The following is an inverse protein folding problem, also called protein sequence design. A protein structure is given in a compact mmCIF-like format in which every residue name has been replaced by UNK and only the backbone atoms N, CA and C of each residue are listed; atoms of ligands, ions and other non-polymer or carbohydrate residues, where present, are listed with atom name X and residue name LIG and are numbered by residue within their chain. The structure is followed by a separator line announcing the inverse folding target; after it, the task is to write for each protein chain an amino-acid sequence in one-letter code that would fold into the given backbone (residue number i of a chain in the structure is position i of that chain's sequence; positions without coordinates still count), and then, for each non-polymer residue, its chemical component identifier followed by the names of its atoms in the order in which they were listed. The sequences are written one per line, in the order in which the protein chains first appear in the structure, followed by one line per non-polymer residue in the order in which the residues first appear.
data_IF_476193896175
#
_entry.id   IF_476193896175
#
_cell.length_a   1.000
_cell.length_b   1.000
_cell.length_c   1.000
_cell.angle_alpha   90.00
_cell.angle_beta   90.00
_cell.angle_gamma   90.00
#
_symmetry.space_group_name_H-M   'P 1'
#
loop_
_entity.id
_entity.type
_entity.pdbx_description
1 polymer ?
#
# COMPACT_ATOMS: atom_id res chain seq x y z
N UNK A 1 44.37 -12.14 7.19
CA UNK A 1 43.04 -11.15 7.84
C UNK A 1 41.78 -11.75 8.20
N UNK A 2 42.08 -12.57 8.69
CA UNK A 2 41.10 -13.14 9.84
C UNK A 2 41.54 -13.50 11.43
N UNK A 3 40.73 -13.47 12.44
CA UNK A 3 40.83 -14.23 13.69
C UNK A 3 40.49 -13.44 14.87
N UNK A 4 40.35 -12.09 15.52
CA UNK A 4 40.01 -11.63 15.90
C UNK A 4 38.94 -10.20 16.17
N UNK A 5 38.64 -9.90 15.00
CA UNK A 5 37.66 -8.58 14.99
C UNK A 5 36.14 -9.39 14.17
N UNK A 6 35.87 -10.70 13.90
CA UNK A 6 34.46 -11.13 14.05
C UNK A 6 33.87 -11.02 14.78
N UNK A 7 34.10 -11.61 15.93
CA UNK A 7 33.59 -11.71 17.12
C UNK A 7 32.46 -11.07 17.87
N UNK A 8 33.59 -9.69 17.93
CA UNK A 8 32.95 -8.45 18.30
C UNK A 8 31.89 -7.81 17.35
N UNK A 9 32.00 -7.91 15.95
CA UNK A 9 31.07 -7.63 15.33
C UNK A 9 29.81 -8.18 14.89
N UNK A 10 29.51 -9.63 15.13
CA UNK A 10 28.50 -10.15 15.96
C UNK A 10 28.25 -9.78 17.07
N UNK A 11 28.87 -9.15 18.22
CA UNK A 11 28.26 -8.80 19.19
C UNK A 11 27.78 -7.68 19.29
N UNK A 12 28.15 -6.69 18.07
CA UNK A 12 27.42 -5.14 18.04
C UNK A 12 26.09 -5.38 17.16
N UNK A 13 26.08 -6.59 16.12
CA UNK A 13 24.55 -7.11 15.60
C UNK A 13 23.71 -7.76 16.40
N UNK A 14 23.94 -7.94 17.76
CA UNK A 14 23.29 -8.98 18.46
C UNK A 14 22.21 -8.50 18.77
N UNK A 15 22.08 -7.19 19.02
CA UNK A 15 20.81 -6.53 19.93
C UNK A 15 19.69 -6.25 18.47
N UNK A 16 20.33 -5.78 17.20
CA UNK A 16 19.63 -5.52 16.22
C UNK A 16 18.99 -6.39 15.92
N UNK A 17 19.76 -8.45 15.67
CA UNK A 17 19.29 -9.49 15.02
C UNK A 17 18.42 -10.01 16.31
N UNK A 18 18.57 -9.85 17.64
CA UNK A 18 17.83 -10.11 18.76
C UNK A 18 15.90 -9.38 18.34
N UNK A 19 16.42 -8.26 18.14
CA UNK A 19 15.06 -7.17 17.91
C UNK A 19 14.56 -7.56 16.46
N UNK A 20 15.14 -7.98 15.21
CA UNK A 20 14.48 -8.66 14.36
C UNK A 20 14.02 -9.94 14.21
N UNK A 21 14.86 -10.73 15.16
CA UNK A 21 14.35 -12.08 15.67
C UNK A 21 12.89 -11.90 16.27
N UNK A 22 12.65 -11.61 17.27
CA UNK A 22 11.85 -11.02 18.49
C UNK A 22 10.66 -10.57 17.53
N UNK A 23 10.45 -9.51 17.29
CA UNK A 23 9.58 -8.59 15.84
C UNK A 23 9.05 -9.14 14.70
N UNK A 24 10.46 -9.87 14.12
CA UNK A 24 10.32 -10.40 12.60
C UNK A 24 10.07 -11.14 12.67
N UNK A 25 10.65 -11.98 12.59
CA UNK A 25 10.63 -13.59 12.34
C UNK A 25 9.63 -14.28 13.24
N UNK A 26 9.95 -14.09 14.63
CA UNK A 26 9.01 -14.81 15.36
C UNK A 26 6.80 -14.88 14.82
N UNK A 27 6.71 -13.29 14.81
CA UNK A 27 5.62 -12.83 14.75
C UNK A 27 5.45 -13.67 13.26
N UNK A 28 6.43 -13.70 11.98
CA UNK A 28 6.20 -14.26 10.99
C UNK A 28 6.23 -15.98 10.72
N UNK A 29 7.00 -16.72 11.92
CA UNK A 29 6.70 -17.94 11.89
C UNK A 29 5.23 -18.24 12.44
N UNK A 30 4.67 -17.25 13.59
CA UNK A 30 3.34 -17.24 14.17
C UNK A 30 2.75 -17.37 13.13
N UNK A 31 2.66 -16.48 12.32
CA UNK A 31 1.59 -16.64 10.99
C UNK A 31 1.44 -17.52 10.45
N UNK A 32 2.86 -18.25 10.01
CA UNK A 32 3.23 -19.50 9.30
C UNK A 32 2.24 -20.63 9.85
N UNK A 33 2.70 -20.64 10.77
CA UNK A 33 2.30 -21.86 11.78
C UNK A 33 0.39 -21.39 12.38
N UNK A 34 -0.36 -20.56 11.77
CA UNK A 34 -1.72 -20.08 12.24
C UNK A 34 -2.46 -20.42 10.62
N UNK A 35 -1.82 -20.05 9.60
CA UNK A 35 -2.13 -20.49 8.11
C UNK A 35 -2.50 -22.07 7.89
N UNK A 36 -1.86 -22.98 8.55
CA UNK A 36 -2.27 -24.26 9.04
C UNK A 36 -2.93 -24.56 9.83
N UNK A 37 -3.25 -23.68 10.62
CA UNK A 37 -4.23 -24.39 11.54
C UNK A 37 -5.83 -23.32 11.63
N UNK A 38 -6.52 -24.20 11.97
CA UNK A 38 -8.59 -23.36 11.54
C UNK A 38 -8.28 -22.63 12.75
N UNK A 39 -7.97 -21.59 13.17
CA UNK A 39 -7.98 -20.68 14.33
C UNK A 39 -9.29 -20.11 13.95
N UNK A 40 -10.18 -20.22 14.62
CA UNK A 40 -11.28 -19.11 15.10
C UNK A 40 -11.06 -18.16 15.99
N UNK A 41 -11.16 -16.91 16.02
CA UNK A 41 -11.23 -15.97 17.17
C UNK A 41 -12.01 -16.86 18.33
N UNK A 42 -13.05 -17.27 18.29
CA UNK A 42 -14.26 -17.22 19.00
C UNK A 42 -14.00 -19.01 19.37
N UNK A 43 -13.10 -20.34 19.21
CA UNK A 43 -12.83 -21.06 19.06
C UNK A 43 -11.27 -22.04 19.22
N UNK A 44 -11.38 -23.09 19.42
CA UNK A 44 -9.82 -23.66 19.51
C UNK A 44 -9.29 -23.59 18.30
N UNK A 45 -7.70 -24.00 18.39
CA UNK A 45 -7.14 -24.04 17.48
C UNK A 45 -6.43 -25.38 17.06
N UNK A 46 -6.93 -26.02 15.83
CA UNK A 46 -6.65 -27.63 15.63
C UNK A 46 -6.31 -26.99 13.84
N UNK A 47 -5.33 -28.01 13.66
CA UNK A 47 -3.85 -28.23 12.61
C UNK A 47 -4.81 -28.84 11.47
N UNK A 48 -5.05 -27.97 10.40
CA UNK A 48 -5.84 -28.47 8.98
C UNK A 48 -4.91 -28.78 7.92
N UNK A 49 -3.50 -28.50 8.62
CA UNK A 49 -2.64 -28.05 7.35
C UNK A 49 -2.13 -27.39 6.32
N UNK A 50 -2.60 -27.90 5.05
CA UNK A 50 -2.47 -26.94 3.80
C UNK A 50 -4.14 -26.90 3.21
N UNK A 51 -5.18 -27.20 3.73
CA UNK A 51 -6.31 -27.07 3.78
C UNK A 51 -6.51 -25.37 3.61
N UNK A 52 -6.37 -24.55 4.26
CA UNK A 52 -6.49 -22.74 4.25
C UNK A 52 -5.88 -22.62 2.65
N UNK A 53 -4.68 -23.34 2.15
CA UNK A 53 -4.12 -22.83 1.00
C UNK A 53 -4.79 -23.69 0.04
N UNK A 54 -5.59 -24.65 -0.01
CA UNK A 54 -6.64 -25.78 -1.25
C UNK A 54 -7.67 -24.72 -1.10
N UNK A 55 -8.15 -24.28 -0.28
CA UNK A 55 -9.36 -23.44 -0.18
C UNK A 55 -9.35 -22.01 -1.04
N UNK A 56 -8.54 -21.48 -0.02
CA UNK A 56 -7.54 -19.93 -1.11
C UNK A 56 -7.83 -20.08 -2.63
N UNK A 57 -6.96 -21.73 -3.08
CA UNK A 57 -6.85 -21.43 -4.44
C UNK A 57 -8.16 -21.95 -5.39
N UNK A 58 -9.09 -22.54 -4.66
CA UNK A 58 -10.67 -22.62 -4.86
C UNK A 58 -11.48 -21.27 -4.94
N UNK A 59 -11.11 -20.54 -4.43
CA UNK A 59 -11.89 -19.26 -3.76
C UNK A 59 -12.12 -18.20 -4.92
N UNK A 60 -13.36 -17.75 -5.36
CA UNK A 60 -13.25 -17.33 -7.08
C UNK A 60 -12.69 -15.75 -6.12
N UNK A 61 -13.21 -15.49 -4.59
CA UNK A 61 -13.19 -14.34 -4.16
C UNK A 61 -11.47 -13.76 -3.72
N UNK A 62 -10.86 -14.62 -3.63
CA UNK A 62 -9.06 -14.95 -3.52
C UNK A 62 -9.23 -14.26 -4.79
N UNK A 63 -9.06 -15.17 -6.01
CA UNK A 63 -8.97 -14.45 -7.36
C UNK A 63 -9.07 -13.34 -7.63
N UNK A 64 -10.38 -13.05 -7.54
CA UNK A 64 -10.72 -11.31 -8.28
C UNK A 64 -9.78 -10.62 -6.94
N UNK A 65 -9.86 -10.43 -6.18
CA UNK A 65 -8.87 -9.46 -4.96
C UNK A 65 -7.44 -9.48 -5.69
N UNK A 66 -7.18 -11.04 -5.40
CA UNK A 66 -5.58 -11.01 -6.31
C UNK A 66 -4.79 -10.28 -7.49
N UNK A 67 -6.45 -10.13 -8.78
CA UNK A 67 -6.58 -9.81 -9.92
C UNK A 67 -6.56 -8.22 -9.69
N UNK A 68 -7.16 -7.58 -8.48
CA UNK A 68 -7.48 -6.39 -8.89
C UNK A 68 -6.34 -5.55 -8.06
N UNK A 69 -5.68 -6.59 -7.31
CA UNK A 69 -4.13 -6.36 -6.56
C UNK A 69 -3.27 -6.51 -7.99
N UNK A 70 -2.93 -7.34 -8.61
CA UNK A 70 -2.08 -6.94 -9.68
C UNK A 70 -2.46 -5.90 -10.50
N UNK A 71 -3.29 -6.07 -11.44
CA UNK A 71 -3.80 -4.47 -12.10
C UNK A 71 -3.35 -3.21 -11.08
N UNK A 72 -3.65 -3.13 -10.17
CA UNK A 72 -3.42 -2.01 -9.55
C UNK A 72 -1.91 -1.49 -9.47
N UNK A 73 -1.37 -3.15 -9.04
CA UNK A 73 0.05 -2.80 -9.23
C UNK A 73 1.14 -2.38 -10.12
N UNK A 74 0.33 -2.83 -11.47
CA UNK A 74 0.79 -2.59 -12.42
C UNK A 74 0.62 -1.60 -13.15
N UNK A 75 -0.47 -0.81 -12.76
CA UNK A 75 -0.57 0.30 -12.83
C UNK A 75 0.16 1.66 -12.57
N UNK A 76 -0.16 1.97 -10.80
CA UNK A 76 0.55 2.49 -9.59
C UNK A 76 2.39 2.56 -10.17
N UNK A 77 2.38 1.60 -9.96
CA UNK A 77 3.97 1.56 -9.96
C UNK A 77 4.94 2.56 -11.17
N UNK A 78 4.53 2.01 -12.39
CA UNK A 78 5.26 2.98 -13.76
C UNK A 78 4.44 4.29 -13.58
N UNK A 79 3.47 4.52 -13.27
CA UNK A 79 2.85 6.02 -12.65
C UNK A 79 3.86 6.98 -11.85
N UNK A 80 3.83 5.93 -10.30
CA UNK A 80 4.21 6.56 -9.47
C UNK A 80 6.18 6.84 -9.49
N UNK A 81 6.54 5.75 -10.40
CA UNK A 81 8.21 6.07 -10.94
C UNK A 81 8.70 7.29 -11.49
N UNK A 82 7.07 7.27 -12.58
CA UNK A 82 7.25 8.67 -13.53
C UNK A 82 6.85 10.15 -12.88
N UNK A 83 6.08 10.01 -12.19
CA UNK A 83 5.81 11.10 -11.44
C UNK A 83 6.82 11.70 -10.26
N UNK A 84 7.46 10.30 -9.84
CA UNK A 84 8.59 10.43 -8.24
C UNK A 84 9.94 11.28 -9.43
N UNK A 85 10.09 10.32 -11.12
CA UNK A 85 11.39 10.68 -11.87
C UNK A 85 11.52 12.45 -12.20
N UNK A 86 10.28 12.88 -12.74
CA UNK A 86 9.64 13.96 -12.68
C UNK A 86 10.03 15.11 -11.59
N UNK A 87 9.70 14.47 -10.33
CA UNK A 87 10.01 15.54 -9.28
C UNK A 87 11.25 15.80 -8.73
N UNK A 88 11.74 14.53 -8.94
CA UNK A 88 13.66 14.36 -8.74
C UNK A 88 14.58 15.21 -9.59
N UNK A 89 13.94 15.81 -11.02
CA UNK A 89 14.36 16.56 -11.37
C UNK A 89 14.16 17.84 -11.53
N UNK A 90 12.56 18.11 -11.29
CA UNK A 90 12.37 19.71 -10.65
C UNK A 90 13.06 19.72 -9.44
N UNK A 91 13.39 19.18 -8.44
CA UNK A 91 14.01 19.08 -6.85
C UNK A 91 15.37 19.05 -7.20
N UNK A 92 16.27 18.83 -8.65
CA UNK A 92 17.65 18.96 -8.15
C UNK A 92 18.28 19.90 -8.36
N UNK A 93 17.85 21.20 -8.47
CA UNK A 93 18.91 22.40 -8.51
C UNK A 93 18.95 23.06 -7.54
N UNK A 94 19.05 24.65 -7.62
CA UNK A 94 19.21 25.40 -6.19
C UNK A 94 18.12 26.17 -6.56
N UNK A 95 17.23 26.49 -7.90
CA UNK A 95 16.68 27.52 -7.97
C UNK A 95 15.36 27.72 -6.93
N UNK A 96 14.69 28.83 -7.54
CA UNK A 96 13.53 29.18 -6.46
C UNK A 96 12.03 28.11 -7.08
N UNK A 97 12.12 27.60 -8.10
CA UNK A 97 11.50 26.03 -8.47
C UNK A 97 11.63 25.09 -7.69
N UNK A 98 12.86 24.67 -7.62
CA UNK A 98 13.29 23.62 -7.05
C UNK A 98 13.01 23.26 -5.51
N UNK A 99 13.07 24.94 -4.87
CA UNK A 99 12.86 25.29 -3.36
C UNK A 99 11.18 25.05 -3.40
N UNK A 100 10.21 25.54 -4.29
CA UNK A 100 9.07 25.72 -4.16
C UNK A 100 8.08 23.76 -4.60
N UNK A 101 9.08 23.42 -5.13
CA UNK A 101 8.65 22.07 -5.48
C UNK A 101 8.63 21.10 -4.53
N UNK A 102 9.76 21.36 -3.71
CA UNK A 102 10.78 20.35 -2.66
C UNK A 102 9.39 20.82 -1.42
N UNK A 103 8.85 22.09 -1.71
CA UNK A 103 7.73 22.58 -0.02
C UNK A 103 6.63 21.72 -0.45
N UNK A 104 6.29 21.81 -1.82
CA UNK A 104 4.57 20.91 -2.23
C UNK A 104 4.76 20.10 -2.31
N UNK A 105 5.44 18.93 -2.77
CA UNK A 105 5.73 18.08 -2.41
C UNK A 105 6.20 17.22 -1.18
N UNK A 106 6.61 17.80 -0.22
CA UNK A 106 6.67 17.41 1.57
C UNK A 106 5.56 18.24 1.66
N UNK A 107 4.61 18.38 1.62
CA UNK A 107 3.15 18.84 2.33
C UNK A 107 2.50 18.04 2.54
N UNK A 108 2.00 17.50 1.33
CA UNK A 108 0.95 15.83 1.97
C UNK A 108 1.57 14.88 3.14
N UNK A 109 3.10 14.89 3.35
CA UNK A 109 3.65 14.33 4.09
C UNK A 109 3.23 14.35 6.20
N UNK A 110 2.74 15.79 5.83
CA UNK A 110 2.34 15.82 6.95
C UNK A 110 0.81 15.82 7.31
N UNK A 111 0.18 15.39 6.35
CA UNK A 111 -1.43 15.20 6.44
C UNK A 111 -1.86 13.75 6.88
N UNK A 112 -1.82 13.40 7.81
CA UNK A 112 -2.38 11.91 8.38
C UNK A 112 -3.20 10.86 7.38
N UNK A 113 -3.01 9.78 7.51
CA UNK A 113 -3.87 8.90 6.65
C UNK A 113 -5.32 9.04 7.02
N UNK A 114 -5.87 9.23 8.01
CA UNK A 114 -7.17 9.28 8.32
C UNK A 114 -7.99 10.82 7.37
N UNK A 115 -7.28 11.68 7.50
CA UNK A 115 -7.72 13.07 7.13
C UNK A 115 -7.38 13.08 5.71
N UNK A 116 -6.47 12.32 5.17
CA UNK A 116 -6.19 12.37 3.52
C UNK A 116 -7.37 11.38 2.77
N UNK A 117 -7.63 10.10 3.31
CA UNK A 117 -8.72 9.21 2.80
C UNK A 117 -10.16 10.01 3.05
N UNK A 118 -10.37 10.89 3.97
CA UNK A 118 -11.85 11.52 4.64
C UNK A 118 -11.54 13.06 3.13
N UNK A 119 -10.68 13.46 3.12
CA UNK A 119 -10.40 14.63 2.01
C UNK A 119 -10.43 13.67 0.51
N UNK A 120 -10.18 12.09 0.42
CA UNK A 120 -10.18 11.82 -0.95
C UNK A 120 -11.54 11.47 -1.26
N UNK A 121 -12.08 10.85 -0.08
CA UNK A 121 -13.72 10.53 -0.66
C UNK A 121 -14.40 11.70 -0.80
N UNK A 122 -14.34 13.03 -0.52
CA UNK A 122 -15.04 14.10 -0.24
C UNK A 122 -14.77 14.65 -1.85
N UNK A 123 -13.59 14.00 -2.25
CA UNK A 123 -13.25 14.73 -3.99
C UNK A 123 -14.03 13.67 -4.86
N UNK A 124 -14.58 12.71 -4.44
CA UNK A 124 -15.62 12.04 -5.50
C UNK A 124 -16.68 11.20 -4.67
N UNK A 125 -17.34 12.24 -3.87
CA UNK A 125 -18.51 12.26 -3.74
C UNK A 125 -19.49 12.58 -5.20
N UNK A 126 -20.44 12.28 -5.18
CA UNK A 126 -21.40 12.37 -6.21
C UNK A 126 -21.88 13.10 -6.54
N UNK A 127 -22.85 14.33 -5.43
CA UNK A 127 -23.43 15.33 -4.92
C UNK A 127 -22.39 16.37 -4.81
N UNK A 128 -21.18 16.06 -4.23
CA UNK A 128 -20.58 17.63 -3.60
C UNK A 128 -18.57 17.48 -4.11
N UNK A 129 -18.76 16.43 -4.77
CA UNK A 129 -17.05 16.01 -4.98
C UNK A 129 -16.63 16.93 -6.21
N UNK A 130 -15.34 17.59 -6.25
CA UNK A 130 -14.86 18.16 -6.84
C UNK A 130 -15.00 17.14 -8.34
N UNK A 131 -14.05 16.23 -8.16
CA UNK A 131 -13.75 15.56 -10.21
C UNK A 131 -14.88 15.11 -10.31
N UNK A 132 -16.17 14.55 -10.16
CA UNK A 132 -17.53 14.57 -10.84
C UNK A 132 -18.07 15.95 -11.53
N UNK A 133 -17.85 17.07 -10.79
CA UNK A 133 -18.14 18.70 -10.63
C UNK A 133 -17.19 18.73 -12.41
N UNK A 134 -15.60 18.46 -12.29
CA UNK A 134 -14.63 18.77 -13.22
C UNK A 134 -14.96 18.23 -14.87
N UNK A 135 -15.49 17.02 -14.30
CA UNK A 135 -15.86 16.13 -15.66
C UNK A 135 -16.75 16.40 -16.03
N UNK A 136 -17.84 17.14 -16.11
CA UNK A 136 -19.37 17.68 -15.89
C UNK A 136 -19.07 18.84 -16.71
N UNK A 137 -18.71 19.83 -16.13
CA UNK A 137 -17.73 20.95 -17.08
C UNK A 137 -17.37 20.96 -18.00
N UNK A 138 -16.27 20.04 -17.86
CA UNK A 138 -15.47 19.90 -19.12
C UNK A 138 -15.96 19.00 -20.18
N UNK A 139 -18.00 18.38 -20.12
CA UNK A 139 -18.46 17.60 -20.59
C UNK A 139 -18.22 16.40 -21.20
N UNK A 140 -17.57 15.67 -20.66
CA UNK A 140 -16.64 14.46 -20.37
C UNK A 140 -17.44 13.09 -19.79
N UNK A 141 -18.51 13.56 -18.89
CA UNK A 141 -19.71 13.22 -18.18
C UNK A 141 -21.31 13.75 -18.13
N UNK A 142 -22.20 13.01 -18.52
CA UNK A 142 -23.35 13.95 -18.38
C UNK A 142 -23.89 14.01 -17.22
N UNK A 143 -23.35 12.86 -15.96
CA UNK A 143 -24.19 12.55 -15.07
C UNK A 143 -23.08 12.33 -13.81
N UNK A 144 -23.14 12.53 -12.64
CA UNK A 144 -21.98 11.93 -11.34
C UNK A 144 -21.62 10.80 -11.47
N UNK A 145 -20.41 10.27 -11.84
CA UNK A 145 -20.16 8.89 -11.41
C UNK A 145 -20.12 8.40 -10.16
N UNK A 146 -20.76 7.03 -9.97
CA UNK A 146 -20.42 6.24 -8.87
C UNK A 146 -18.86 5.60 -8.72
N UNK A 147 -17.98 6.14 -8.25
CA UNK A 147 -16.58 5.61 -7.97
C UNK A 147 -16.50 4.12 -7.45
N UNK A 148 -16.98 4.16 -6.45
CA UNK A 148 -16.88 3.14 -5.41
C UNK A 148 -17.60 1.94 -5.22
N UNK A 149 -18.92 1.99 -6.22
CA UNK A 149 -19.70 0.92 -6.68
C UNK A 149 -19.16 -0.17 -7.13
N UNK A 150 -18.53 0.32 -8.91
CA UNK A 150 -17.76 -0.55 -9.61
C UNK A 150 -16.70 -0.59 -9.41
N UNK A 151 -16.07 -2.22 -9.24
CA UNK A 151 -14.63 -2.64 -8.62
C UNK A 151 -13.43 -1.46 -10.13
N UNK A 152 -14.16 -1.36 -11.37
CA UNK A 152 -13.17 -0.92 -12.44
C UNK A 152 -12.99 0.29 -11.99
N UNK A 153 -14.13 0.99 -11.62
CA UNK A 153 -13.92 2.67 -11.55
C UNK A 153 -13.67 3.12 -10.56
N UNK A 154 -13.96 2.15 -9.23
CA UNK A 154 -12.67 2.37 -8.24
C UNK A 154 -11.16 2.56 -7.89
N UNK A 155 -10.92 0.90 -8.88
CA UNK A 155 -9.15 1.36 -9.13
C UNK A 155 -9.14 2.92 -9.89
N UNK A 156 -9.69 3.20 -10.89
CA UNK A 156 -9.23 4.50 -11.28
C UNK A 156 -9.71 5.35 -9.70
N UNK A 157 -10.43 5.36 -9.15
CA UNK A 157 -10.82 6.05 -8.24
C UNK A 157 -9.60 6.40 -6.94
N UNK A 158 -8.84 5.29 -6.94
CA UNK A 158 -7.60 5.19 -6.13
C UNK A 158 -6.52 4.92 -6.47
N UNK A 159 -5.75 4.85 -8.37
CA UNK A 159 -5.04 5.12 -9.11
C UNK A 159 -4.47 7.04 -9.30
#
# INVERSE_FOLDING_TARGET
MTGRGGWIGFLYLTPALLFVGAFVFYPLGQLVYLSLTSSSLLGGSEFIGLRNYIRAFTDQTFWHSLQFTIKYTVYITPILMGLGYLLALLTAGTGAIARFTRAVAFLPVVIGLGSSSLLWFWLFDQQVGLFDKLLQDLHIVSQPVVWFVDADLGLWAVI
#
